data_IF_495312690443
#
_entry.id   IF_495312690443
#
_cell.length_a   1.000
_cell.length_b   1.000
_cell.length_c   1.000
_cell.angle_alpha   90.00
_cell.angle_beta   90.00
_cell.angle_gamma   90.00
#
_symmetry.space_group_name_H-M   'P 1'
#
loop_
_entity.id
_entity.type
_entity.pdbx_description
1 polymer ?
#
# COMPACT_ATOMS: atom_id res chain seq x y z
N UNK A 1 12.57 13.95 18.85
CA UNK A 1 11.44 12.94 17.76
C UNK A 1 10.58 14.09 17.19
N UNK A 2 10.55 13.24 15.60
CA UNK A 2 10.16 14.13 14.62
C UNK A 2 8.49 14.08 14.99
N UNK A 3 8.00 15.19 14.87
CA UNK A 3 6.58 15.40 15.10
C UNK A 3 5.71 14.64 13.77
N UNK A 4 4.57 13.57 14.57
CA UNK A 4 4.31 13.23 13.43
C UNK A 4 2.93 13.79 12.75
N UNK A 5 3.23 13.75 11.56
CA UNK A 5 2.05 14.59 10.34
C UNK A 5 0.39 14.28 10.63
N UNK A 6 -0.08 15.50 10.73
CA UNK A 6 -1.69 15.44 11.14
C UNK A 6 -2.45 15.85 9.96
N UNK A 7 -3.68 15.20 9.56
CA UNK A 7 -4.58 16.40 8.17
C UNK A 7 -4.49 17.74 8.83
N UNK A 8 -4.59 18.19 9.98
CA UNK A 8 -4.56 19.88 10.05
C UNK A 8 -3.45 20.53 9.79
N UNK A 9 -2.40 19.79 9.89
CA UNK A 9 -1.35 20.59 9.29
C UNK A 9 -0.81 20.35 7.53
N UNK A 10 -1.66 19.97 7.04
CA UNK A 10 -1.63 19.91 5.40
C UNK A 10 -2.93 20.31 5.23
N UNK A 11 -3.85 20.67 5.93
CA UNK A 11 -5.06 20.68 5.91
C UNK A 11 -5.43 22.36 4.55
N UNK A 12 -4.61 23.79 4.60
CA UNK A 12 -4.08 24.21 3.50
C UNK A 12 -3.70 24.47 2.67
N UNK A 13 -3.17 23.13 2.46
CA UNK A 13 -2.58 22.31 0.87
C UNK A 13 -3.61 21.83 0.09
N UNK A 14 -4.77 20.75 0.89
CA UNK A 14 -5.47 20.27 -0.09
C UNK A 14 -6.57 21.37 -0.85
N UNK A 15 -7.00 21.06 -2.34
CA UNK A 15 -8.17 21.27 -2.73
C UNK A 15 -9.09 20.20 -3.42
N UNK A 16 -10.07 20.69 -3.35
CA UNK A 16 -11.44 19.75 -3.42
C UNK A 16 -11.99 19.76 -4.96
N UNK A 17 -11.55 18.70 -5.54
CA UNK A 17 -12.47 18.43 -6.88
C UNK A 17 -13.75 17.48 -7.01
N UNK A 18 -14.75 17.75 -7.44
CA UNK A 18 -15.79 17.18 -7.81
C UNK A 18 -15.80 16.27 -9.51
N UNK A 19 -16.32 14.86 -9.44
CA UNK A 19 -16.84 14.60 -10.58
C UNK A 19 -17.30 15.26 -11.25
N UNK A 20 -17.01 15.35 -12.78
CA UNK A 20 -18.07 16.28 -13.99
C UNK A 20 -18.26 15.04 -14.82
N UNK A 21 -19.69 14.98 -15.81
CA UNK A 21 -19.63 13.91 -16.37
C UNK A 21 -18.76 13.84 -17.44
N UNK A 22 -17.41 13.38 -17.93
CA UNK A 22 -16.77 12.77 -18.56
C UNK A 22 -17.80 13.09 -20.16
N UNK A 23 -16.97 13.72 -21.45
CA UNK A 23 -17.28 13.40 -22.64
C UNK A 23 -16.60 12.26 -23.58
N UNK A 24 -17.44 11.79 -24.06
CA UNK A 24 -17.56 10.80 -25.37
C UNK A 24 -15.60 10.58 -25.55
N UNK A 25 -15.31 11.89 -25.86
CA UNK A 25 -13.73 12.11 -26.42
C UNK A 25 -13.10 12.02 -25.23
N UNK A 26 -13.09 11.67 -24.00
CA UNK A 26 -12.41 11.82 -22.59
C UNK A 26 -11.72 10.37 -23.08
N UNK A 27 -9.72 10.75 -23.12
CA UNK A 27 -8.98 9.61 -23.28
C UNK A 27 -9.30 8.19 -21.50
N UNK A 28 -9.23 7.25 -21.56
CA UNK A 28 -9.26 6.26 -20.94
C UNK A 28 -7.85 6.69 -20.38
N UNK A 29 -7.96 6.64 -18.70
CA UNK A 29 -6.96 6.69 -18.33
C UNK A 29 -6.36 4.97 -17.56
N UNK A 30 -5.93 4.45 -18.37
CA UNK A 30 -5.28 3.04 -17.80
C UNK A 30 -3.70 3.57 -16.86
N UNK A 31 -3.77 3.54 -15.69
CA UNK A 31 -2.71 3.67 -14.61
C UNK A 31 -1.23 3.28 -14.82
N UNK A 32 -0.61 3.36 -14.95
CA UNK A 32 0.65 2.58 -14.94
C UNK A 32 1.06 2.04 -13.80
N UNK A 33 1.50 0.70 -13.73
CA UNK A 33 1.78 0.21 -12.68
C UNK A 33 3.04 0.59 -11.94
N UNK A 34 3.27 0.25 -10.53
CA UNK A 34 4.50 0.78 -9.99
C UNK A 34 5.08 -0.72 -9.78
N UNK A 35 6.33 -0.64 -9.82
CA UNK A 35 6.69 -1.80 -8.79
C UNK A 35 7.43 -1.80 -7.82
N UNK A 36 8.15 -0.60 -7.41
CA UNK A 36 8.70 0.17 -6.29
C UNK A 36 8.33 1.51 -5.91
N UNK A 37 8.41 2.02 -5.00
CA UNK A 37 8.47 3.29 -4.63
C UNK A 37 9.34 3.61 -3.28
N UNK A 38 10.80 4.36 -4.05
CA UNK A 38 11.88 4.90 -3.45
C UNK A 38 11.88 6.55 -2.94
N UNK A 39 12.59 6.98 -2.15
CA UNK A 39 12.09 8.97 -1.70
C UNK A 39 13.52 9.31 -2.90
N UNK A 40 13.54 10.14 -3.13
CA UNK A 40 14.21 11.28 -3.64
C UNK A 40 14.77 12.42 -2.63
N UNK A 41 15.28 13.24 -2.90
CA UNK A 41 15.24 14.83 -2.52
C UNK A 41 13.83 15.19 -2.92
N UNK A 42 13.63 15.47 -4.07
CA UNK A 42 13.36 16.49 -4.17
C UNK A 42 11.19 15.87 -5.16
N UNK A 43 11.35 14.26 -4.90
CA UNK A 43 10.34 13.41 -5.29
C UNK A 43 10.10 12.36 -4.72
N UNK A 44 9.62 11.39 -5.91
CA UNK A 44 9.81 9.75 -5.81
C UNK A 44 10.22 9.12 -6.95
N UNK A 45 11.07 8.18 -6.51
CA UNK A 45 11.34 6.76 -7.67
C UNK A 45 10.63 5.53 -7.71
N UNK A 46 9.48 5.76 -8.88
CA UNK A 46 8.80 5.02 -8.84
C UNK A 46 8.98 3.76 -9.91
N UNK A 47 10.73 3.42 -10.09
CA UNK A 47 11.37 2.51 -10.10
C UNK A 47 10.87 1.90 -11.52
N UNK A 48 10.76 2.75 -12.65
CA UNK A 48 10.18 2.06 -14.21
C UNK A 48 11.43 2.60 -15.46
N UNK A 49 10.85 1.70 -16.08
CA UNK A 49 12.20 1.35 -17.20
C UNK A 49 12.38 2.38 -17.77
N UNK A 50 10.84 3.39 -18.45
CA UNK A 50 10.78 4.83 -19.24
C UNK A 50 11.33 5.93 -18.31
N UNK A 51 11.46 5.77 -17.22
CA UNK A 51 11.64 7.35 -16.04
C UNK A 51 10.54 6.60 -14.83
N UNK A 52 10.70 7.02 -13.64
CA UNK A 52 9.82 6.90 -12.99
C UNK A 52 10.09 8.35 -11.59
N UNK A 53 10.60 9.17 -11.92
CA UNK A 53 11.58 10.13 -10.93
C UNK A 53 10.07 10.91 -11.16
N UNK A 54 9.19 11.43 -10.24
CA UNK A 54 8.33 11.93 -9.89
C UNK A 54 8.13 13.22 -9.22
N UNK A 55 8.51 14.35 -9.37
CA UNK A 55 8.68 15.36 -8.67
C UNK A 55 7.40 15.93 -7.77
N UNK A 56 7.83 16.15 -6.22
CA UNK A 56 6.81 16.46 -5.31
C UNK A 56 5.79 17.96 -6.13
N UNK A 57 6.51 18.87 -6.91
CA UNK A 57 5.70 20.26 -7.29
C UNK A 57 5.04 19.47 -8.34
N UNK A 58 5.08 18.52 -8.93
CA UNK A 58 4.63 18.35 -10.08
C UNK A 58 3.17 17.42 -9.68
N UNK A 59 2.94 16.56 -8.78
CA UNK A 59 2.14 15.86 -8.50
C UNK A 59 0.58 16.63 -8.17
N UNK A 60 -0.21 16.44 -9.08
CA UNK A 60 -1.05 17.73 -9.33
C UNK A 60 -2.40 16.97 -8.88
N UNK A 61 -2.81 15.52 -8.47
CA UNK A 61 -3.82 14.83 -8.01
C UNK A 61 -3.62 14.05 -7.57
N UNK A 62 -3.80 13.27 -5.87
CA UNK A 62 -3.58 12.19 -5.19
C UNK A 62 -5.11 11.63 -4.78
N UNK A 63 -5.54 10.46 -5.40
CA UNK A 63 -6.68 9.17 -4.64
C UNK A 63 -6.25 8.64 -3.55
N UNK A 64 -7.19 7.89 -3.51
CA UNK A 64 -6.90 6.75 -2.36
C UNK A 64 -8.12 5.72 -2.05
N UNK A 65 -7.82 4.66 -2.79
CA UNK A 65 -9.05 3.59 -2.96
C UNK A 65 -7.99 2.20 -2.57
N UNK A 66 -9.45 1.59 -2.30
CA UNK A 66 -9.22 -0.05 -2.47
C UNK A 66 -10.40 -1.05 -3.36
N UNK A 67 -10.06 -1.88 -3.67
CA UNK A 67 -10.66 -2.94 -4.80
C UNK A 67 -11.38 -3.70 -3.48
N UNK A 68 -12.68 -4.12 -3.86
CA UNK A 68 -13.45 -5.53 -3.77
C UNK A 68 -12.70 -6.50 -3.82
N UNK A 69 -11.97 -7.07 -5.18
CA UNK A 69 -11.09 -8.11 -4.92
C UNK A 69 -10.57 -8.29 -4.54
N UNK A 70 -9.38 -7.47 -3.76
CA UNK A 70 -8.14 -7.30 -3.28
C UNK A 70 -8.27 -6.17 -1.59
N UNK A 71 -9.59 -6.61 -0.74
CA UNK A 71 -9.69 -5.52 0.39
C UNK A 71 -8.40 -5.33 1.20
N UNK A 72 -7.41 -6.45 1.32
CA UNK A 72 -5.95 -6.30 2.00
C UNK A 72 -4.74 -5.38 1.18
N UNK A 73 -5.05 -4.61 0.40
CA UNK A 73 -4.10 -3.81 -0.99
C UNK A 73 -5.08 -2.38 -1.02
N UNK A 74 -4.13 -1.35 0.10
CA UNK A 74 -4.32 -0.18 -0.64
C UNK A 74 -3.91 0.06 -1.67
N UNK A 75 -4.71 1.40 -2.25
CA UNK A 75 -3.87 1.86 -3.64
C UNK A 75 -3.85 3.51 -3.75
N UNK A 76 -2.86 3.97 -4.11
CA UNK A 76 -2.83 5.20 -4.33
C UNK A 76 -2.62 5.34 -6.09
N UNK A 77 -3.59 6.29 -6.82
CA UNK A 77 -3.65 7.00 -7.82
C UNK A 77 -2.47 8.51 -7.50
N UNK A 78 -1.26 8.34 -8.63
CA UNK A 78 -0.69 10.05 -8.39
C UNK A 78 -0.61 10.52 -9.72
N UNK A 79 -1.69 11.41 -9.94
CA UNK A 79 -1.89 12.47 -11.02
C UNK A 79 -0.40 13.42 -10.90
N UNK A 80 0.43 12.96 -12.17
CA UNK A 80 1.12 13.92 -12.74
C UNK A 80 0.91 15.00 -12.96
N UNK A 81 1.13 16.62 -13.20
CA UNK A 81 0.68 17.40 -14.73
C UNK A 81 1.93 17.03 -15.49
N UNK A 82 0.79 17.43 -16.63
CA UNK A 82 1.89 17.19 -18.15
C UNK A 82 1.73 15.42 -18.34
N UNK A 83 1.68 14.86 -17.66
CA UNK A 83 1.38 13.18 -18.04
C UNK A 83 -0.02 12.57 -18.18
N UNK A 84 -0.22 12.20 -19.15
CA UNK A 84 -1.44 11.37 -19.27
C UNK A 84 -2.20 10.79 -18.54
N UNK A 85 -1.39 9.62 -18.12
CA UNK A 85 -2.26 8.22 -17.32
C UNK A 85 -1.19 9.01 -16.06
N UNK A 86 -2.27 8.56 -14.61
CA UNK A 86 -1.34 8.44 -13.71
C UNK A 86 -0.78 7.14 -13.31
N UNK A 87 0.08 7.00 -12.36
CA UNK A 87 0.69 6.11 -11.48
C UNK A 87 0.04 5.52 -10.63
N UNK A 88 -0.19 4.28 -10.36
CA UNK A 88 -0.78 3.11 -9.51
C UNK A 88 0.55 2.97 -8.73
N UNK A 89 0.10 3.28 -7.20
CA UNK A 89 0.88 2.57 -6.15
C UNK A 89 0.13 1.97 -5.06
N UNK A 90 0.80 0.67 -5.18
CA UNK A 90 0.06 -0.23 -3.77
C UNK A 90 0.70 0.06 -3.25
N UNK A 91 0.21 -0.26 -1.85
CA UNK A 91 0.41 0.01 -0.39
C UNK A 91 1.69 -0.96 -0.16
N UNK A 92 2.02 -2.24 -0.47
CA UNK A 92 2.71 -3.09 -0.79
C UNK A 92 4.39 -2.62 -1.74
N UNK A 93 4.15 -1.95 -2.43
CA UNK A 93 5.15 -1.62 -2.91
C UNK A 93 6.46 -0.34 -2.42
N UNK A 94 5.74 0.45 -1.37
CA UNK A 94 6.12 1.38 -1.01
C UNK A 94 7.39 0.88 -0.11
N UNK A 95 8.38 1.53 0.13
CA UNK A 95 9.32 1.36 0.61
C UNK A 95 9.04 2.58 1.92
N UNK A 96 8.89 2.37 2.73
CA UNK A 96 8.05 3.25 4.40
C UNK A 96 9.48 4.09 4.85
N UNK A 97 10.40 3.21 4.81
CA UNK A 97 11.56 3.56 5.93
C UNK A 97 12.29 4.51 5.10
N UNK A 98 12.45 5.07 3.98
CA UNK A 98 12.30 6.23 3.06
C UNK A 98 12.23 7.17 3.39
N UNK A 99 10.52 7.78 3.61
CA UNK A 99 10.03 8.30 3.71
C UNK A 99 9.37 8.53 4.93
N UNK A 100 9.10 8.16 5.90
CA UNK A 100 8.70 7.91 7.53
C UNK A 100 9.91 7.95 8.81
N UNK A 101 9.73 8.77 9.62
CA UNK A 101 10.75 8.49 10.50
C UNK A 101 10.43 7.14 11.46
N UNK A 102 9.10 6.77 11.45
CA UNK A 102 8.89 5.52 12.55
C UNK A 102 7.77 5.07 11.47
N UNK A 103 7.78 4.02 11.74
CA UNK A 103 7.01 2.93 11.13
C UNK A 103 6.28 1.97 12.03
N UNK A 104 4.80 2.37 11.68
CA UNK A 104 3.48 1.39 12.74
C UNK A 104 3.91 0.05 12.12
N UNK A 105 3.55 -0.61 13.25
CA UNK A 105 3.49 -2.38 13.04
C UNK A 105 1.49 -2.76 11.71
N UNK A 106 0.92 -1.38 11.77
CA UNK A 106 0.12 -1.66 10.75
C UNK A 106 0.41 -0.98 9.45
N UNK A 107 0.26 -1.70 8.19
CA UNK A 107 0.58 -0.89 7.33
C UNK A 107 -0.49 -0.29 6.48
N UNK A 108 -1.58 0.07 7.50
CA UNK A 108 -2.59 1.04 6.96
C UNK A 108 -2.15 2.02 7.39
N UNK A 109 -1.39 2.27 8.63
CA UNK A 109 -0.80 3.69 9.21
C UNK A 109 0.07 3.79 8.85
N UNK A 110 0.86 2.98 8.01
CA UNK A 110 1.99 3.59 7.34
C UNK A 110 1.65 4.56 6.52
N UNK A 111 0.91 3.67 5.49
CA UNK A 111 0.13 4.13 3.65
C UNK A 111 -0.55 5.61 4.32
N UNK A 112 -1.66 5.91 5.52
CA UNK A 112 -1.97 7.11 6.09
C UNK A 112 -0.80 8.26 6.18
N UNK A 113 -0.01 7.91 6.88
CA UNK A 113 1.31 8.65 7.42
C UNK A 113 2.44 9.35 6.33
N UNK A 114 2.33 7.89 4.66
CA UNK A 114 2.90 8.48 3.84
C UNK A 114 2.32 9.06 2.94
N UNK A 115 0.49 8.96 2.89
CA UNK A 115 -0.34 10.01 2.00
C UNK A 115 -0.18 11.36 2.32
N UNK A 116 0.19 11.61 4.11
CA UNK A 116 0.02 13.09 4.86
C UNK A 116 1.53 13.42 4.44
N UNK A 117 2.32 12.96 4.13
CA UNK A 117 4.02 13.07 3.93
C UNK A 117 3.95 13.78 2.40
N UNK A 118 3.10 13.03 1.61
CA UNK A 118 3.27 13.73 0.24
C UNK A 118 2.33 14.74 0.04
N UNK A 119 0.97 14.50 0.79
CA UNK A 119 0.58 16.39 0.63
C UNK A 119 1.03 17.16 1.28
N UNK A 120 1.88 16.79 2.50
CA UNK A 120 2.72 17.77 3.23
C UNK A 120 4.39 18.15 2.14
N UNK A 121 4.85 17.48 1.48
CA UNK A 121 6.13 17.70 0.16
C UNK A 121 5.57 18.35 -0.85
N UNK A 122 4.28 18.18 -1.13
CA UNK A 122 3.51 19.34 -2.38
C UNK A 122 3.41 20.72 -1.55
N UNK A 123 3.25 21.46 -2.78
CA UNK A 123 2.52 22.96 -2.73
C UNK A 123 1.27 23.07 -2.35
N UNK A 124 0.95 22.09 -3.41
CA UNK A 124 -1.00 22.23 -3.41
C UNK A 124 -1.32 21.12 -4.37
N UNK A 125 -2.21 19.95 -3.39
CA UNK A 125 -2.30 19.26 -4.38
C UNK A 125 -4.08 18.88 -4.06
N UNK A 126 -4.85 19.00 -5.68
CA UNK A 126 -6.38 18.03 -5.71
C UNK A 126 -6.26 16.71 -4.71
N UNK A 127 -7.47 16.53 -4.45
CA UNK A 127 -8.04 15.28 -4.03
C UNK A 127 -9.73 15.64 -3.71
N UNK A 128 -10.25 14.02 -4.14
CA UNK A 128 -11.43 14.03 -4.45
C UNK A 128 -12.43 13.96 -3.10
N UNK A 129 -13.84 13.97 -2.74
CA UNK A 129 -14.38 14.06 -1.68
C UNK A 129 -14.35 12.74 -0.72
N UNK A 130 -13.75 11.82 -1.47
CA UNK A 130 -13.78 10.34 -1.08
C UNK A 130 -12.38 9.89 0.06
N UNK A 131 -11.08 10.73 -0.65
CA UNK A 131 -10.18 10.93 -0.53
C UNK A 131 -9.80 11.87 0.84
N UNK A 132 -10.71 12.77 0.73
CA UNK A 132 -10.38 13.57 1.81
C UNK A 132 -11.40 12.90 3.05
N UNK A 133 -12.58 12.09 2.78
CA UNK A 133 -13.22 11.49 4.19
C UNK A 133 -12.52 10.46 4.63
N UNK A 134 -11.49 9.43 3.77
CA UNK A 134 -10.44 8.75 4.09
C UNK A 134 -9.21 9.23 4.83
N UNK A 135 -8.68 10.85 4.43
CA UNK A 135 -8.00 11.42 5.50
C UNK A 135 -8.41 12.26 7.13
N UNK A 136 -9.76 11.94 6.99
CA UNK A 136 -10.95 12.28 7.86
C UNK A 136 -11.22 10.77 9.18
N UNK A 137 -11.36 10.08 8.44
CA UNK A 137 -11.87 8.86 9.36
C UNK A 137 -10.76 7.61 8.94
N UNK A 138 -10.06 7.45 8.29
CA UNK A 138 -8.91 6.27 7.99
C UNK A 138 -9.72 5.41 7.47
N UNK A 139 -11.27 5.97 6.84
CA UNK A 139 -11.64 4.29 6.24
C UNK A 139 -11.53 4.25 4.84
N UNK A 140 -11.41 3.82 3.91
CA UNK A 140 -11.11 3.86 2.77
C UNK A 140 -12.58 3.17 1.78
N UNK A 141 -12.54 4.20 0.51
CA UNK A 141 -13.39 3.69 -0.35
C UNK A 141 -13.25 2.65 -0.67
N UNK A 142 -14.13 1.19 -0.90
CA UNK A 142 -13.83 0.32 -2.31
C UNK A 142 -14.67 0.18 -3.23
N UNK A 143 -14.12 0.12 -4.48
CA UNK A 143 -14.56 -0.60 -6.18
C UNK A 143 -14.50 -1.80 -5.88
N UNK A 144 -16.10 -2.11 -7.16
CA UNK A 144 -15.67 -3.66 -7.13
C UNK A 144 -14.73 -3.77 -8.03
N UNK A 145 -13.86 -3.34 -9.05
CA UNK A 145 -13.05 -3.57 -9.95
C UNK A 145 -12.44 -2.15 -10.07
N UNK A 146 -11.01 -2.39 -10.86
CA UNK A 146 -10.48 -1.37 -11.73
C UNK A 146 -10.85 -0.27 -12.80
N UNK A 147 -11.83 -1.19 -13.03
CA UNK A 147 -12.66 -0.66 -14.55
C UNK A 147 -13.78 0.75 -13.83
N UNK A 148 -14.52 0.32 -13.09
CA UNK A 148 -15.45 1.02 -12.31
C UNK A 148 -15.16 2.13 -11.73
N UNK A 149 -13.55 2.20 -11.19
CA UNK A 149 -12.61 3.24 -10.63
C UNK A 149 -12.12 3.91 -11.46
N UNK A 150 -11.58 3.38 -12.47
CA UNK A 150 -11.11 4.20 -14.07
C UNK A 150 -11.77 5.38 -14.67
N UNK A 151 -13.29 4.57 -14.82
CA UNK A 151 -14.18 5.90 -15.18
C UNK A 151 -14.79 6.78 -14.28
N UNK A 152 -14.75 6.61 -13.09
CA UNK A 152 -14.27 7.40 -12.17
C UNK A 152 -13.61 8.57 -12.19
N UNK A 153 -11.93 7.85 -11.97
CA UNK A 153 -10.98 8.96 -11.89
C UNK A 153 -10.82 9.45 -13.76
N UNK A 154 -11.31 9.22 -14.68
CA UNK A 154 -11.88 9.77 -15.93
C UNK A 154 -12.65 10.82 -15.87
N UNK A 155 -13.37 10.72 -14.87
CA UNK A 155 -14.20 12.19 -14.68
C UNK A 155 -13.59 13.15 -13.49
N UNK A 156 -12.33 13.21 -13.49
CA UNK A 156 -11.88 13.98 -12.68
C UNK A 156 -10.77 14.58 -13.02
N UNK A 157 -9.88 13.66 -13.67
CA UNK A 157 -8.32 13.60 -14.40
C UNK A 157 -9.11 14.75 -15.52
N UNK A 158 -9.94 14.74 -16.29
CA UNK A 158 -10.23 15.05 -17.54
C UNK A 158 -10.36 16.86 -17.54
N UNK A 159 -10.83 17.17 -15.88
CA UNK A 159 -10.95 18.48 -15.46
C UNK A 159 -9.60 19.34 -15.50
N UNK A 160 -8.40 18.36 -14.92
CA UNK A 160 -7.21 18.64 -14.39
C UNK A 160 -5.92 18.58 -15.35
N UNK A 161 -6.06 17.69 -16.32
CA UNK A 161 -5.14 17.63 -17.59
C UNK A 161 -4.15 18.38 -17.68
N UNK A 162 -5.20 19.60 -18.42
CA UNK A 162 -4.92 21.27 -18.71
C UNK A 162 -4.30 21.83 -17.63
N UNK A 163 -4.46 21.48 -16.35
CA UNK A 163 -3.94 22.43 -15.09
C UNK A 163 -3.31 23.02 -14.51
N UNK A 164 -2.36 23.50 -15.12
CA UNK A 164 -1.01 24.41 -14.20
C UNK A 164 -0.90 24.90 -13.14
N UNK A 165 0.15 24.45 -12.16
CA UNK A 165 0.43 25.16 -11.30
C UNK A 165 1.61 26.40 -11.47
N UNK A 166 0.94 27.64 -11.10
CA UNK A 166 2.35 28.30 -10.38
C UNK A 166 2.19 29.21 -9.42
N UNK A 167 3.54 29.49 -8.98
CA UNK A 167 4.18 29.79 -7.63
C UNK A 167 3.66 31.85 -7.71
N UNK A 168 3.72 32.43 -7.03
CA UNK A 168 3.46 33.89 -6.83
C UNK A 168 5.33 33.79 -6.69
N UNK A 169 5.74 34.52 -7.08
CA UNK A 169 7.46 34.90 -7.14
C UNK A 169 7.63 35.89 -5.79
N UNK A 170 6.61 36.29 -5.37
CA UNK A 170 6.99 37.50 -4.15
C UNK A 170 6.27 36.76 -2.97
N UNK A 171 5.19 36.41 -2.61
CA UNK A 171 4.53 35.46 -1.93
C UNK A 171 4.51 33.89 -1.96
N UNK A 172 5.09 33.23 -2.27
CA UNK A 172 4.97 31.72 -2.76
C UNK A 172 3.70 31.45 -2.53
N UNK A 173 2.50 32.07 -2.63
CA UNK A 173 1.04 31.58 -3.07
C UNK A 173 0.33 30.69 -4.33
N UNK A 174 0.42 29.49 -4.19
CA UNK A 174 -0.04 28.88 -5.58
C UNK A 174 -1.54 28.89 -6.05
N UNK A 175 -1.33 29.25 -7.19
CA UNK A 175 -2.55 29.37 -8.02
C UNK A 175 -2.82 27.98 -9.44
N UNK A 176 -3.73 27.36 -9.42
CA UNK A 176 -4.38 26.92 -10.87
C UNK A 176 -4.94 27.93 -11.58
N UNK A 177 -4.49 27.46 -12.98
CA UNK A 177 -4.97 27.89 -14.10
C UNK A 177 -5.32 26.73 -15.27
N UNK A 178 -5.82 26.48 -15.79
CA UNK A 178 -6.43 25.94 -17.18
C UNK A 178 -5.23 26.33 -18.10
N UNK A 179 -4.35 25.88 -18.56
CA UNK A 179 -3.44 25.74 -19.46
C UNK A 179 -3.72 26.37 -20.76
N UNK A 180 -5.41 25.73 -21.35
CA UNK A 180 -6.04 25.96 -22.26
C UNK A 180 -6.12 27.62 -22.73
N UNK A 181 -6.61 27.95 -21.01
CA UNK A 181 -6.82 29.70 -21.40
C UNK A 181 -5.95 30.62 -21.43
N UNK A 182 -4.52 29.97 -21.15
CA UNK A 182 -3.26 31.27 -21.42
C UNK A 182 -3.23 31.46 -22.65
N UNK A 183 -2.84 32.22 -23.37
CA UNK A 183 -2.19 32.23 -24.66
C UNK A 183 -0.97 32.35 -24.68
N UNK A 184 -0.39 32.14 -25.66
CA UNK A 184 0.87 31.58 -26.77
C UNK A 184 1.93 32.55 -25.72
N UNK A 185 1.31 34.13 -25.86
CA UNK A 185 1.75 35.41 -25.27
C UNK A 185 2.32 35.20 -23.73
N UNK A 186 1.62 34.21 -23.05
CA UNK A 186 1.40 34.33 -21.93
C UNK A 186 0.36 34.91 -21.42
N UNK A 187 -0.42 35.09 -19.84
CA UNK A 187 -1.25 35.55 -19.83
C UNK A 187 -0.67 36.54 -17.97
N UNK A 188 -1.15 37.67 -18.08
CA UNK A 188 -0.54 38.33 -16.74
C UNK A 188 -1.82 38.40 -15.69
N UNK A 189 -1.95 37.95 -14.16
CA UNK A 189 -2.55 37.94 -13.60
C UNK A 189 -2.05 38.77 -11.87
N UNK A 190 -3.00 38.56 -11.30
CA UNK A 190 -2.56 39.50 -9.90
C UNK A 190 -2.76 38.46 -9.00
N UNK A 191 -2.13 38.46 -7.96
CA UNK A 191 -1.79 37.43 -6.85
C UNK A 191 -2.91 38.12 -5.78
N UNK A 192 -4.00 36.80 -5.37
CA UNK A 192 -4.61 37.42 -4.44
C UNK A 192 -4.21 37.85 -3.35
N UNK A 193 -3.01 37.22 -2.55
CA UNK A 193 -2.81 37.52 -1.60
C UNK A 193 -1.45 38.61 -1.20
N UNK A 194 -0.84 39.23 -2.36
CA UNK A 194 0.17 40.05 -2.15
C UNK A 194 -0.19 40.78 -3.25
N UNK A 195 -1.24 41.07 -4.30
CA UNK A 195 -1.67 41.75 -5.46
C UNK A 195 0.01 41.49 -6.52
N UNK A 196 1.27 41.44 -6.46
CA UNK A 196 1.81 41.01 -7.23
C UNK A 196 1.14 40.81 -8.71
N UNK A 197 1.73 41.32 -9.77
CA UNK A 197 1.76 41.17 -11.26
C UNK A 197 2.09 39.95 -11.35
N UNK A 198 2.01 38.53 -11.39
CA UNK A 198 2.51 37.53 -11.97
C UNK A 198 1.96 36.71 -13.65
N UNK A 199 3.39 37.22 -13.95
CA UNK A 199 2.84 36.38 -15.26
C UNK A 199 2.84 35.30 -15.61
N UNK A 200 2.31 34.18 -15.79
CA UNK A 200 2.11 33.02 -16.06
C UNK A 200 2.33 32.54 -17.93
N UNK A 201 3.25 32.15 -17.83
CA UNK A 201 3.20 31.09 -19.64
C UNK A 201 2.94 30.06 -19.58
N UNK A 202 2.33 29.79 -20.86
CA UNK A 202 1.67 28.98 -21.63
C UNK A 202 2.92 27.89 -21.82
N UNK A 203 2.80 26.52 -21.00
CA UNK A 203 4.04 25.41 -20.97
C UNK A 203 4.29 24.90 -22.59
N UNK A 204 5.46 24.94 -22.90
CA UNK A 204 5.75 24.23 -23.61
C UNK A 204 5.27 22.70 -23.76
N UNK A 205 4.48 22.21 -24.55
CA UNK A 205 3.87 20.72 -24.75
C UNK A 205 5.07 19.97 -24.16
N UNK A 206 4.62 19.06 -23.48
CA UNK A 206 5.74 18.06 -22.87
C UNK A 206 5.98 16.86 -23.92
N UNK A 207 7.10 17.38 -24.72
CA UNK A 207 7.85 16.80 -26.01
C UNK A 207 7.77 15.38 -25.46
N UNK A 208 7.05 15.02 -26.43
CA UNK A 208 6.42 13.13 -26.67
C UNK A 208 7.66 12.90 -26.13
N UNK A 209 7.73 11.48 -25.00
CA UNK A 209 8.92 10.69 -24.51
C UNK A 209 8.88 10.13 -25.60
N UNK A 210 10.48 10.19 -26.17
CA UNK A 210 11.00 9.47 -27.69
C UNK A 210 10.40 8.34 -27.34
N UNK A 211 9.44 7.49 -28.63
CA UNK A 211 9.81 5.92 -28.40
C UNK A 211 10.81 4.69 -28.15
N UNK A 212 10.44 3.79 -27.34
CA UNK A 212 11.35 3.00 -26.48
C UNK A 212 12.41 2.50 -27.70
N UNK A 213 12.31 2.81 -28.31
CA UNK A 213 13.47 1.88 -29.37
C UNK A 213 15.08 2.13 -29.59
N UNK A 214 15.60 2.79 -28.53
CA UNK A 214 17.04 3.32 -28.90
C UNK A 214 17.41 3.34 -27.45
N UNK A 215 16.98 3.15 -26.62
CA UNK A 215 17.52 3.35 -24.57
C UNK A 215 18.44 1.93 -24.81
N UNK A 216 19.71 1.72 -24.93
CA UNK A 216 20.46 0.68 -24.33
C UNK A 216 20.43 0.38 -22.93
N UNK A 217 20.35 -0.91 -22.99
CA UNK A 217 20.09 -1.41 -21.44
C UNK A 217 21.42 -2.02 -20.74
N UNK A 218 21.45 -2.30 -20.07
CA UNK A 218 22.83 -3.37 -19.32
C UNK A 218 22.03 -4.42 -18.64
N UNK A 219 21.86 -5.31 -18.51
CA UNK A 219 21.64 -6.56 -17.66
C UNK A 219 22.48 -6.64 -16.65
N UNK A 220 21.57 -6.71 -15.44
CA UNK A 220 22.06 -7.21 -13.96
C UNK A 220 23.03 -8.38 -13.89
N UNK A 221 24.08 -8.20 -13.39
CA UNK A 221 25.31 -9.65 -12.97
C UNK A 221 24.71 -10.50 -11.91
N UNK A 222 23.88 -10.09 -11.29
CA UNK A 222 23.47 -10.67 -10.37
C UNK A 222 22.38 -11.04 -9.75
N UNK A 223 21.22 -10.31 -10.71
CA UNK A 223 19.70 -11.23 -11.09
C UNK A 223 19.41 -11.18 -12.32
N UNK A 224 19.76 -10.10 -13.20
CA UNK A 224 19.64 -10.44 -14.92
C UNK A 224 18.88 -9.65 -14.98
N UNK A 225 17.96 -8.58 -14.16
CA UNK A 225 17.43 -7.80 -14.51
C UNK A 225 17.89 -6.23 -15.47
N UNK A 226 17.21 -6.15 -17.17
CA UNK A 226 17.72 -5.21 -17.57
C UNK A 226 17.62 -3.57 -16.89
N UNK A 227 18.57 -3.01 -16.75
CA UNK A 227 19.19 -1.53 -16.42
C UNK A 227 19.19 -0.97 -17.12
N UNK A 228 18.97 0.37 -17.27
CA UNK A 228 19.45 1.34 -18.05
C UNK A 228 20.44 1.90 -18.07
N UNK A 229 20.82 1.98 -19.22
CA UNK A 229 23.19 2.28 -19.73
C UNK A 229 23.15 3.73 -18.77
N UNK A 230 24.35 3.42 -17.68
CA UNK A 230 24.65 4.45 -16.46
C UNK A 230 23.94 4.52 -15.33
N UNK A 231 22.94 2.91 -15.08
CA UNK A 231 22.65 2.64 -13.71
C UNK A 231 23.83 2.51 -13.03
N UNK A 232 24.16 2.84 -11.57
CA UNK A 232 25.34 2.36 -11.08
C UNK A 232 25.29 1.02 -10.20
N UNK A 233 23.47 1.17 -10.00
CA UNK A 233 23.01 0.26 -9.40
C UNK A 233 21.48 -0.67 -9.81
N UNK A 234 21.52 -1.91 -9.47
CA UNK A 234 20.57 -2.46 -10.01
C UNK A 234 18.90 -2.08 -9.33
N UNK A 235 18.27 -1.76 -9.70
CA UNK A 235 17.08 -1.24 -9.89
C UNK A 235 16.15 -2.34 -9.15
N UNK A 236 16.38 -3.50 -9.54
CA UNK A 236 15.73 -4.85 -8.82
C UNK A 236 16.51 -5.35 -7.32
N UNK A 237 17.63 -5.68 -7.29
CA UNK A 237 18.31 -6.66 -6.35
C UNK A 237 19.22 -5.46 -5.64
N UNK A 238 19.62 -3.86 -6.08
CA UNK A 238 20.12 -2.69 -5.36
C UNK A 238 21.52 -2.99 -5.80
N UNK A 239 22.30 -4.62 -5.76
CA UNK A 239 23.51 -4.44 -5.81
C UNK A 239 24.42 -3.56 -7.24
N UNK A 240 25.72 -3.09 -6.97
CA UNK A 240 26.38 -2.64 -7.54
C UNK A 240 25.87 -2.97 -9.31
N UNK A 241 25.84 -2.08 -10.57
CA UNK A 241 25.86 -2.71 -11.40
C UNK A 241 27.45 -2.68 -12.34
N UNK A 242 28.44 -1.81 -11.99
CA UNK A 242 29.60 -1.68 -12.17
C UNK A 242 30.57 -2.28 -10.66
N UNK A 243 31.72 -2.43 -10.66
CA UNK A 243 32.95 -2.35 -9.50
C UNK A 243 33.32 -1.31 -9.16
N UNK A 244 32.71 -0.68 -8.38
CA UNK A 244 33.15 0.77 -7.63
C UNK A 244 34.20 0.72 -7.19
N UNK A 245 35.26 0.62 -8.29
CA UNK A 245 36.96 1.11 -7.93
C UNK A 245 36.52 2.59 -6.86
N UNK A 246 37.04 2.78 -5.98
CA UNK A 246 36.83 4.05 -5.06
C UNK A 246 37.95 4.82 -5.78
N UNK A 247 37.45 6.18 -6.48
CA UNK A 247 37.97 7.20 -6.73
C UNK A 247 39.07 7.61 -5.98
N UNK A 248 40.29 7.45 -5.81
CA UNK A 248 41.15 7.63 -4.52
C UNK A 248 40.99 9.01 -4.35
N UNK A 249 40.28 9.67 -2.98
CA UNK A 249 40.41 11.23 -2.87
C UNK A 249 41.82 12.04 -3.14
N UNK A 250 41.34 13.03 -3.90
CA UNK A 250 42.40 13.74 -4.29
C UNK A 250 43.53 13.82 -3.12
N UNK A 251 44.50 13.50 -2.94
CA UNK A 251 45.72 13.85 -1.77
C UNK A 251 45.58 15.59 -1.61
N UNK A 252 45.58 16.16 -0.39
CA UNK A 252 45.68 17.33 -0.33
C UNK A 252 47.33 17.98 -0.42
N UNK A 253 47.40 18.75 -1.54
CA UNK A 253 48.82 18.98 -2.46
C UNK A 253 48.77 19.85 -1.14
N UNK A 254 50.69 19.70 -1.02
CA UNK A 254 51.62 20.01 -0.07
C UNK A 254 51.71 21.42 -0.45
N UNK A 255 51.67 22.63 0.78
CA UNK A 255 51.41 23.58 1.09
C UNK A 255 53.10 24.42 0.57
N UNK A 256 53.39 24.99 0.08
CA UNK A 256 54.17 25.63 -0.75
C UNK A 256 54.69 26.58 0.46
N UNK A 257 56.09 25.89 1.60
CA UNK A 257 56.92 26.60 2.20
C UNK A 257 57.61 27.95 2.23
N UNK A 258 56.91 28.79 2.01
CA UNK A 258 57.17 30.08 2.01
C UNK A 258 58.43 30.93 3.75
N UNK A 259 59.25 30.97 4.11
CA UNK A 259 60.12 31.70 4.87
C UNK A 259 60.58 33.05 4.74
N UNK A 260 60.15 33.35 6.76
CA UNK A 260 60.89 34.76 7.04
C UNK A 260 60.82 34.78 8.56
N UNK A 261 61.63 35.02 8.66
CA UNK A 261 61.95 35.51 10.57
C UNK A 261 61.02 36.65 10.69
N UNK A 262 60.55 36.73 12.34
CA UNK A 262 60.81 37.67 13.70
C UNK A 262 60.31 37.27 14.48
N UNK A 263 60.70 37.50 15.42
CA UNK A 263 60.65 37.19 17.17
C UNK A 263 59.84 37.40 18.08
N UNK A 264 59.43 36.25 18.73
CA UNK A 264 58.88 36.38 20.09
C UNK A 264 58.00 37.51 21.01
N UNK A 265 56.70 37.75 21.29
CA UNK A 265 56.72 38.11 22.70
C UNK A 265 55.50 37.46 22.75
N UNK A 266 55.77 36.96 24.42
CA UNK A 266 54.10 36.69 25.45
C UNK A 266 53.20 35.44 25.31
N UNK A 267 54.10 34.33 26.12
CA UNK A 267 52.72 33.70 26.42
C UNK A 267 51.71 33.69 27.67
N UNK A 268 50.79 33.37 28.09
CA UNK A 268 50.42 32.77 29.24
C UNK A 268 49.26 31.54 28.95
N UNK A 269 48.98 30.88 30.15
CA UNK A 269 49.06 29.50 29.76
C UNK A 269 47.69 29.23 30.11
N UNK A 270 47.09 28.19 29.51
CA UNK A 270 45.55 27.57 29.60
C UNK A 270 46.29 26.16 30.39
N UNK A 271 45.14 25.86 31.31
CA UNK A 271 44.34 24.36 31.42
C UNK A 271 44.69 23.17 31.03
N UNK A 272 45.02 22.45 31.54
CA UNK A 272 45.06 20.64 30.78
C UNK A 272 43.83 19.89 30.23
N UNK A 273 44.10 20.10 28.62
CA UNK A 273 43.52 18.82 27.87
C UNK A 273 42.98 17.79 28.61
N UNK A 274 42.08 17.03 28.58
CA UNK A 274 41.64 15.70 29.22
C UNK A 274 41.61 14.64 28.06
N UNK A 275 42.23 13.50 28.06
CA UNK A 275 42.53 12.38 26.95
C UNK A 275 40.94 12.17 26.26
N UNK A 276 41.38 11.71 24.83
CA UNK A 276 40.18 11.59 24.35
C UNK A 276 40.08 9.75 24.71
N UNK A 277 38.66 9.61 25.32
CA UNK A 277 38.22 8.11 25.19
C UNK A 277 37.75 8.04 24.05
N UNK A 278 37.93 6.32 23.85
CA UNK A 278 37.78 5.61 23.07
C UNK A 278 36.29 5.35 22.92
N UNK A 279 34.90 5.71 22.13
CA UNK A 279 33.78 5.40 22.24
C UNK A 279 33.09 3.88 21.61
N UNK A 280 33.70 2.93 22.43
CA UNK A 280 32.98 1.56 22.33
C UNK A 280 31.88 1.65 22.42
N UNK A 281 30.98 1.09 21.31
CA UNK A 281 29.54 1.07 21.48
C UNK A 281 29.58 -0.29 22.13
N UNK A 282 28.42 0.36 23.59
CA UNK A 282 28.00 -0.77 24.00
C UNK A 282 26.19 -1.49 23.87
N UNK A 283 26.14 -2.36 23.57
CA UNK A 283 25.10 -2.73 22.43
C UNK A 283 23.94 -3.38 23.64
N UNK A 284 23.91 -2.86 24.80
CA UNK A 284 23.37 -3.31 25.92
C UNK A 284 21.84 -3.42 26.50
N UNK A 285 21.27 -2.85 25.30
CA UNK A 285 19.67 -2.15 25.47
C UNK A 285 18.88 -2.63 24.75
N UNK A 286 19.16 -3.77 23.85
CA UNK A 286 17.99 -3.83 22.92
C UNK A 286 16.63 -4.89 23.83
N UNK A 287 15.57 -5.00 23.72
CA UNK A 287 15.26 -6.37 24.04
C UNK A 287 15.15 -7.82 23.89
N UNK A 288 14.88 -8.00 24.56
CA UNK A 288 14.79 -9.99 24.76
C UNK A 288 14.20 -11.18 24.01
N UNK A 289 13.49 -10.01 22.45
CA UNK A 289 12.75 -11.26 21.79
C UNK A 289 13.14 -11.37 20.37
N UNK A 290 14.60 -10.85 20.35
CA UNK A 290 15.54 -11.63 19.14
C UNK A 290 16.63 -12.24 19.58
N UNK A 291 17.02 -12.98 19.98
CA UNK A 291 18.34 -13.95 20.43
C UNK A 291 17.73 -15.16 19.89
N UNK A 292 17.62 -14.75 18.49
CA UNK A 292 17.78 -16.50 17.38
C UNK A 292 19.03 -16.96 17.85
N UNK A 293 18.62 -17.80 18.46
CA UNK A 293 19.40 -18.84 18.78
C UNK A 293 19.96 -19.51 17.38
N UNK A 294 20.94 -19.11 16.63
CA UNK A 294 21.02 -20.16 15.17
C UNK A 294 21.31 -21.61 15.51
N UNK A 295 20.38 -21.82 15.00
CA UNK A 295 20.27 -23.38 14.98
C UNK A 295 21.38 -23.78 14.19
N UNK A 296 22.45 -24.66 14.52
CA UNK A 296 23.57 -25.46 13.84
C UNK A 296 22.78 -26.17 12.33
N UNK A 297 23.35 -26.40 11.24
CA UNK A 297 23.16 -26.60 9.68
C UNK A 297 22.20 -27.85 10.03
N UNK A 298 20.96 -27.65 9.98
CA UNK A 298 20.03 -29.02 9.90
C UNK A 298 20.27 -29.13 8.44
N UNK A 299 20.35 -30.38 8.12
CA UNK A 299 19.89 -31.07 6.56
C UNK A 299 18.42 -30.90 6.26
N UNK A 300 18.47 -31.25 4.63
CA UNK A 300 17.27 -31.26 3.96
C UNK A 300 16.29 -32.37 5.08
N UNK A 301 16.57 -33.09 5.15
CA UNK A 301 15.74 -34.17 6.04
C UNK A 301 15.15 -33.88 7.12
N UNK A 302 16.01 -33.79 8.29
CA UNK A 302 15.81 -32.65 9.78
C UNK A 302 15.13 -31.97 9.43
N UNK A 303 14.97 -30.62 8.26
CA UNK A 303 14.35 -29.47 7.87
C UNK A 303 13.22 -30.08 7.75
N UNK A 304 12.61 -31.05 6.80
CA UNK A 304 11.62 -31.47 6.66
C UNK A 304 11.10 -32.13 7.50
N UNK A 305 11.47 -32.70 8.72
CA UNK A 305 11.09 -33.44 10.19
C UNK A 305 10.34 -32.44 10.44
N UNK A 306 11.56 -31.08 11.00
CA UNK A 306 10.90 -30.51 12.13
C UNK A 306 9.72 -29.42 11.05
N UNK A 307 9.49 -29.17 10.23
CA UNK A 307 8.54 -28.67 9.43
C UNK A 307 7.33 -29.78 9.74
N UNK A 308 7.57 -31.11 9.14
CA UNK A 308 6.06 -31.85 9.44
C UNK A 308 5.71 -31.98 11.41
N UNK A 309 6.97 -31.75 11.92
CA UNK A 309 6.37 -31.78 13.25
C UNK A 309 5.84 -30.32 13.98
N UNK A 310 6.03 -29.20 12.93
CA UNK A 310 5.92 -28.02 13.27
C UNK A 310 3.92 -27.96 12.50
N UNK A 311 3.88 -28.83 11.62
CA UNK A 311 2.84 -28.85 11.20
C UNK A 311 1.55 -29.55 11.71
N UNK A 312 1.99 -30.18 12.61
CA UNK A 312 1.46 -31.24 13.37
C UNK A 312 1.16 -30.75 14.99
N UNK A 313 1.91 -29.94 15.25
CA UNK A 313 1.42 -28.79 16.14
C UNK A 313 0.28 -27.80 16.31
N UNK A 314 0.42 -27.48 14.92
CA UNK A 314 -0.97 -26.87 14.16
C UNK A 314 -1.95 -27.48 14.21
N UNK A 315 -2.31 -28.70 13.98
CA UNK A 315 -3.37 -29.34 14.21
C UNK A 315 -4.37 -29.27 15.56
N UNK A 316 -3.67 -29.35 16.59
CA UNK A 316 -3.94 -28.96 17.73
C UNK A 316 -5.03 -28.07 18.34
N UNK A 317 -4.77 -26.40 18.02
CA UNK A 317 -6.00 -25.74 17.75
C UNK A 317 -7.11 -25.83 17.03
N UNK A 318 -6.85 -26.40 15.76
CA UNK A 318 -8.40 -26.83 15.06
C UNK A 318 -8.57 -28.09 15.33
N UNK A 319 -8.94 -29.24 16.16
CA UNK A 319 -9.16 -30.00 16.68
C UNK A 319 -10.71 -29.75 16.99
N UNK A 320 -10.80 -28.72 17.89
CA UNK A 320 -12.15 -28.52 17.93
C UNK A 320 -13.14 -27.83 17.09
N UNK A 321 -12.50 -26.95 16.41
CA UNK A 321 -13.34 -26.77 15.10
C UNK A 321 -13.33 -27.97 14.19
N UNK A 322 -12.71 -28.76 13.77
CA UNK A 322 -13.26 -30.29 13.24
C UNK A 322 -13.89 -30.98 13.53
N UNK A 323 -14.55 -30.77 14.97
CA UNK A 323 -15.11 -31.29 15.87
C UNK A 323 -16.34 -31.12 15.67
N UNK A 324 -16.97 -29.35 15.47
CA UNK A 324 -17.40 -28.96 15.81
C UNK A 324 -18.45 -29.01 14.16
N UNK A 325 -17.49 -29.21 12.98
CA UNK A 325 -17.81 -29.22 11.96
C UNK A 325 -18.77 -30.47 11.83
N UNK A 326 -17.96 -31.81 11.92
CA UNK A 326 -18.40 -33.16 12.25
C UNK A 326 -20.45 -33.41 13.18
N UNK A 327 -20.04 -32.46 14.03
CA UNK A 327 -21.31 -32.04 15.10
C UNK A 327 -22.75 -31.24 14.67
N UNK A 328 -22.09 -30.54 13.71
CA UNK A 328 -23.21 -29.57 12.40
C UNK A 328 -23.58 -30.72 11.87
N UNK A 329 -22.71 -31.45 11.06
CA UNK A 329 -23.07 -32.51 9.67
C UNK A 329 -24.27 -33.38 10.28
N UNK A 330 -23.57 -33.91 11.55
CA UNK A 330 -24.48 -35.11 12.43
C UNK A 330 -25.84 -34.44 13.06
N UNK A 331 -25.97 -33.07 13.06
CA UNK A 331 -26.91 -32.49 13.30
C UNK A 331 -28.21 -32.25 12.12
N UNK A 332 -27.69 -32.06 11.19
CA UNK A 332 -27.82 -31.82 9.84
C UNK A 332 -28.63 -32.98 9.57
N UNK A 333 -28.38 -33.95 9.94
CA UNK A 333 -29.20 -35.39 9.73
C UNK A 333 -30.44 -35.83 10.56
N UNK A 334 -30.27 -35.25 11.82
CA UNK A 334 -31.02 -35.76 12.86
C UNK A 334 -32.43 -34.86 12.42
N UNK A 335 -32.18 -33.39 12.44
CA UNK A 335 -33.09 -32.47 12.08
C UNK A 335 -33.95 -33.11 10.58
N UNK A 336 -33.35 -33.65 9.40
CA UNK A 336 -33.97 -33.91 8.53
C UNK A 336 -35.01 -34.84 8.47
N UNK A 337 -33.95 -35.86 9.65
CA UNK A 337 -34.75 -37.48 10.16
C UNK A 337 -36.25 -37.17 11.08
N UNK A 338 -35.89 -36.16 11.77
CA UNK A 338 -36.86 -35.41 12.90
C UNK A 338 -38.43 -35.14 12.16
N UNK A 339 -37.66 -34.06 10.90
CA UNK A 339 -38.67 -33.44 10.66
C UNK A 339 -39.93 -33.89 9.77
N UNK A 340 -38.66 -35.59 8.93
CA UNK A 340 -39.49 -36.82 8.58
C UNK A 340 -40.54 -37.13 9.54
N UNK A 341 -39.94 -37.67 10.33
CA UNK A 341 -40.61 -38.76 11.52
C UNK A 341 -42.11 -37.79 11.85
N UNK A 342 -41.42 -36.43 12.45
CA UNK A 342 -42.46 -35.71 12.86
C UNK A 342 -44.02 -35.49 12.15
N UNK A 343 -43.54 -35.49 10.52
CA UNK A 343 -44.61 -35.22 9.57
C UNK A 343 -45.25 -36.35 9.55
N UNK A 344 -44.45 -37.55 9.37
CA UNK A 344 -45.62 -38.84 9.53
C UNK A 344 -45.83 -39.09 10.64
N UNK A 345 -46.06 -38.59 11.90
CA UNK A 345 -46.77 -38.92 13.10
C UNK A 345 -47.78 -37.80 12.87
N UNK A 346 -47.84 -36.36 12.65
CA UNK A 346 -49.02 -35.77 12.36
C UNK A 346 -50.38 -36.08 11.61
N UNK A 347 -49.19 -37.05 10.49
CA UNK A 347 -50.53 -37.29 9.37
C UNK A 347 -50.89 -38.93 9.59
N UNK A 348 -50.09 -39.74 10.22
CA UNK A 348 -50.57 -41.27 10.51
C UNK A 348 -50.59 -41.05 12.20
N UNK A 349 -50.20 -41.11 13.20
CA UNK A 349 -50.72 -41.02 14.17
C UNK A 349 -51.26 -40.45 15.31
N UNK A 350 -51.23 -39.04 15.09
CA UNK A 350 -51.66 -38.20 16.06
C UNK A 350 -53.40 -38.49 15.85
N UNK A 351 -54.37 -39.13 16.81
CA UNK A 351 -55.42 -39.66 16.59
C UNK A 351 -56.55 -38.64 16.43
N UNK A 352 -57.47 -38.67 15.89
CA UNK A 352 -58.51 -37.65 15.78
C UNK A 352 -58.80 -37.66 17.39
N UNK A 353 -58.75 -36.31 17.84
CA UNK A 353 -59.38 -35.98 18.96
C UNK A 353 -60.83 -35.63 19.16
N UNK A 354 -61.52 -35.72 20.15
CA UNK A 354 -62.88 -35.40 20.38
C UNK A 354 -63.13 -34.24 20.15
N UNK A 355 -64.25 -33.56 19.57
CA UNK A 355 -64.63 -32.35 19.32
C UNK A 355 -63.97 -31.24 20.27
N UNK A 356 -63.79 -29.80 19.99
CA UNK A 356 -64.66 -29.29 18.80
C UNK A 356 -63.69 -28.13 17.90
N UNK A 357 -62.35 -28.60 18.05
CA UNK A 357 -61.75 -27.94 16.52
C UNK A 357 -60.53 -29.11 16.27
N UNK A 358 -61.12 -29.26 15.31
CA UNK A 358 -60.79 -30.78 14.18
C UNK A 358 -60.15 -30.26 13.19
N UNK A 359 -58.37 -30.79 13.04
CA UNK A 359 -57.89 -30.61 11.59
C UNK A 359 -58.17 -31.17 10.62
N UNK A 360 -58.79 -30.57 9.94
CA UNK A 360 -58.64 -30.98 8.39
C UNK A 360 -57.68 -32.27 7.31
N UNK A 361 -58.33 -33.13 6.70
CA UNK A 361 -57.04 -33.80 6.39
C UNK A 361 -55.99 -32.76 5.20
N UNK A 362 -56.61 -31.93 4.69
CA UNK A 362 -55.81 -30.82 3.93
C UNK A 362 -55.14 -30.11 5.01
N UNK A 363 -55.61 -29.47 6.33
CA UNK A 363 -54.34 -29.07 7.84
C UNK A 363 -53.34 -29.69 7.46
N UNK A 364 -53.94 -30.96 8.27
CA UNK A 364 -52.55 -32.20 8.52
C UNK A 364 -51.69 -32.33 7.53
N UNK A 365 -52.28 -32.48 6.01
CA UNK A 365 -50.85 -32.16 4.66
C UNK A 365 -50.05 -30.93 4.99
N UNK A 366 -50.96 -29.69 5.34
CA UNK A 366 -49.98 -28.64 5.00
C UNK A 366 -48.84 -28.84 6.45
N UNK A 367 -49.42 -29.25 7.23
CA UNK A 367 -48.61 -28.78 9.05
C UNK A 367 -47.45 -30.49 8.52
N UNK A 368 -47.62 -31.27 7.97
CA UNK A 368 -46.85 -32.62 7.67
C UNK A 368 -45.87 -31.75 6.74
N UNK A 369 -46.47 -31.07 5.35
CA UNK A 369 -45.49 -30.73 4.64
C UNK A 369 -44.65 -29.68 5.19
N UNK A 370 -45.01 -28.61 5.93
CA UNK A 370 -44.39 -27.52 6.84
C UNK A 370 -43.18 -28.22 7.77
N UNK A 371 -43.08 -29.32 8.13
CA UNK A 371 -43.00 -29.77 9.39
C UNK A 371 -41.90 -30.57 8.82
N UNK A 372 -41.64 -30.92 7.24
CA UNK A 372 -40.96 -31.67 6.81
C UNK A 372 -39.43 -30.63 5.89
N UNK A 373 -40.39 -29.44 5.48
CA UNK A 373 -39.83 -28.64 4.93
C UNK A 373 -38.84 -27.70 5.89
N UNK A 374 -39.07 -27.25 7.45
CA UNK A 374 -38.57 -26.88 7.77
C UNK A 374 -37.54 -27.77 8.77
N UNK A 375 -37.42 -29.12 8.65
CA UNK A 375 -36.63 -29.87 9.01
C UNK A 375 -35.53 -29.99 7.68
N UNK A 376 -35.84 -30.24 6.81
CA UNK A 376 -34.77 -30.01 5.09
C UNK A 376 -34.22 -29.03 5.51
N UNK A 377 -35.01 -27.58 5.64
CA UNK A 377 -34.82 -26.11 5.65
C UNK A 377 -33.06 -26.05 7.13
N UNK A 378 -33.31 -26.57 7.91
CA UNK A 378 -32.54 -26.49 8.72
C UNK A 378 -31.47 -27.38 9.09
N UNK A 379 -31.54 -28.89 8.40
CA UNK A 379 -30.72 -29.37 7.79
C UNK A 379 -29.78 -28.95 6.44
N UNK A 380 -30.37 -28.29 5.49
CA UNK A 380 -29.69 -27.46 4.64
C UNK A 380 -28.41 -27.02 5.04
N UNK A 381 -28.86 -25.89 6.23
CA UNK A 381 -28.47 -24.55 7.03
C UNK A 381 -26.78 -25.31 7.60
N UNK A 382 -27.30 -26.74 8.24
CA UNK A 382 -26.74 -27.51 8.86
C UNK A 382 -25.27 -27.63 8.33
N UNK A 383 -25.58 -28.35 6.91
CA UNK A 383 -24.54 -28.60 5.91
C UNK A 383 -23.60 -27.43 5.48
N UNK A 384 -24.19 -26.32 5.06
CA UNK A 384 -23.28 -25.17 4.60
C UNK A 384 -23.14 -24.92 5.48
N UNK A 385 -23.00 -24.06 6.79
CA UNK A 385 -22.50 -23.86 8.21
C UNK A 385 -21.03 -24.42 8.16
N UNK A 386 -21.20 -25.92 8.33
CA UNK A 386 -20.32 -26.71 8.05
C UNK A 386 -18.83 -26.82 6.82
N UNK A 387 -19.55 -26.56 5.70
CA UNK A 387 -18.61 -26.48 4.59
C UNK A 387 -18.11 -25.03 4.51
N UNK A 388 -18.48 -23.99 5.01
CA UNK A 388 -17.97 -22.98 5.23
C UNK A 388 -16.65 -22.79 6.29
N UNK A 389 -17.15 -23.51 7.31
CA UNK A 389 -16.38 -23.54 8.73
C UNK A 389 -14.61 -24.60 7.78
N UNK A 390 -15.30 -25.45 7.27
CA UNK A 390 -14.38 -26.61 6.58
C UNK A 390 -13.37 -25.90 5.83
N UNK A 391 -13.97 -24.42 4.67
CA UNK A 391 -13.38 -24.54 3.98
C UNK A 391 -12.10 -23.13 4.43
N UNK A 392 -13.00 -22.34 5.39
CA UNK A 392 -12.27 -21.41 6.11
C UNK A 392 -10.81 -22.28 7.27
N UNK A 393 -10.83 -22.99 7.62
CA UNK A 393 -9.87 -23.98 8.06
C UNK A 393 -8.75 -24.38 7.50
N UNK A 394 -9.57 -24.60 6.09
CA UNK A 394 -8.28 -25.22 4.80
C UNK A 394 -7.52 -23.42 4.55
N UNK A 395 -8.34 -22.81 4.39
CA UNK A 395 -7.60 -21.41 4.09
C UNK A 395 -6.59 -20.96 4.90
N UNK A 396 -6.90 -21.14 5.89
CA UNK A 396 -6.01 -20.93 7.40
C UNK A 396 -4.36 -21.63 7.56
N UNK A 397 -4.55 -23.02 7.29
CA UNK A 397 -4.31 -23.83 7.43
C UNK A 397 -2.52 -23.95 6.62
N UNK A 398 -3.15 -23.35 4.61
CA UNK A 398 -2.71 -23.54 4.03
C UNK A 398 -1.92 -22.04 4.15
N UNK A 399 -2.81 -20.79 4.47
CA UNK A 399 -1.97 -19.70 4.92
C UNK A 399 -1.10 -19.72 5.77
N UNK A 400 -1.11 -20.50 6.58
CA UNK A 400 -0.08 -20.56 7.79
C UNK A 400 1.40 -21.64 7.40
N UNK A 401 1.18 -23.01 6.51
CA UNK A 401 2.01 -22.98 6.12
C UNK A 401 2.63 -22.38 5.28
N UNK A 402 2.15 -21.64 4.20
CA UNK A 402 2.57 -20.79 3.18
C UNK A 402 3.66 -19.73 3.97
N UNK A 403 2.94 -19.03 5.29
CA UNK A 403 3.96 -18.26 5.47
C UNK A 403 4.93 -18.59 6.65
N UNK A 404 5.07 -20.20 6.93
CA UNK A 404 5.98 -20.74 7.68
C UNK A 404 7.31 -21.15 6.40
N UNK A 405 6.89 -21.40 5.57
CA UNK A 405 7.70 -21.39 4.03
C UNK A 405 8.59 -20.34 3.83
N UNK A 406 7.67 -19.50 3.66
CA UNK A 406 8.69 -18.29 3.12
C UNK A 406 9.38 -17.60 4.66
N UNK A 407 9.31 -17.52 5.90
CA UNK A 407 10.23 -17.28 6.35
C UNK A 407 11.58 -18.35 6.74
N UNK A 408 11.08 -19.55 6.06
CA UNK A 408 12.25 -20.18 6.31
C UNK A 408 13.34 -20.07 5.24
N UNK A 409 12.82 -19.50 3.84
CA UNK A 409 12.85 -19.40 2.28
C UNK A 409 14.39 -18.24 2.53
N UNK A 410 13.38 -17.08 3.37
CA UNK A 410 14.17 -15.92 4.22
C UNK A 410 15.45 -16.50 4.57
N UNK A 411 14.98 -16.95 5.66
CA UNK A 411 16.27 -17.11 6.54
C UNK A 411 17.26 -17.83 6.01
N UNK A 412 16.91 -18.57 4.60
CA UNK A 412 18.27 -19.49 4.10
C UNK A 412 19.06 -18.22 3.35
N UNK A 413 18.78 -17.12 2.97
CA UNK A 413 19.10 -15.84 1.70
C UNK A 413 20.48 -15.34 2.66
N UNK A 414 20.34 -15.04 3.97
CA UNK A 414 21.28 -14.54 4.83
C UNK A 414 22.24 -15.69 5.92
#
# INVERSE_FOLDING_TARGET
MAHALTLDDVRQKLRIVKPKAAGKDTPVTIAYPTTRVTALEDGLNLNRQDGGLVKFTDMSLLLAFRLDSDPDTWYMELFVYGQETPFRLSQKVINYRQFLPEISQRSKDNFYAFFLYLINKTDSVYVDEYTLEFLKSRKMISYPDFQLYEDYTRQLWFQLITWMKFRCDQCGEVYWVDDAKISPKGAKTKCVKCQNIITVQQREKPKPLVPKEQRKTNPCPHCGYENSEGAQFCVMCQKPLVDFIPKAAPQPEPSPQAGAEQPQEQQEPQPPSKPKASLSLEFAGLPLQAREQRSPNLSLRELSSALQDDIKTLENPFGWFTQFSRIMQWLGFVFLAGGILLGVYIYYVMPAPALPKVLTDTQRMTYAGISAGVGFLLSLACIIVSNIIALTLEVERNTKVTALLIQRLISKQE
#
